data_IF_918278835310
#
_entry.id   IF_918278835310
#
_cell.length_a   1.000
_cell.length_b   1.000
_cell.length_c   1.000
_cell.angle_alpha   90.00
_cell.angle_beta   90.00
_cell.angle_gamma   90.00
#
_symmetry.space_group_name_H-M   'P 1'
#
loop_
_entity.id
_entity.type
_entity.pdbx_description
1 polymer ?
#
# COMPACT_ATOMS: atom_id res chain seq x y z
N UNK A 1 -57.16 21.07 4.83
CA UNK A 1 -57.58 20.10 3.48
C UNK A 1 -56.80 20.27 2.90
N UNK A 2 -55.73 19.40 2.27
CA UNK A 2 -55.19 18.65 1.14
C UNK A 2 -55.28 17.50 0.78
N UNK A 3 -56.31 16.53 0.98
CA UNK A 3 -56.17 14.98 0.80
C UNK A 3 -56.88 15.03 -0.57
N UNK A 4 -56.76 13.97 -0.92
CA UNK A 4 -57.24 13.62 -2.48
C UNK A 4 -56.18 14.43 -3.76
N UNK A 5 -54.90 13.61 -4.04
CA UNK A 5 -54.39 12.86 -4.76
C UNK A 5 -53.98 11.62 -5.08
N UNK A 6 -54.87 10.93 -6.14
CA UNK A 6 -54.99 9.48 -5.86
C UNK A 6 -53.69 9.24 -7.15
N UNK A 7 -52.83 9.47 -7.17
CA UNK A 7 -51.65 8.70 -7.78
C UNK A 7 -50.66 8.16 -7.03
N UNK A 8 -50.70 6.93 -5.51
CA UNK A 8 -50.38 5.99 -5.60
C UNK A 8 -50.29 4.54 -6.61
N UNK A 9 -50.02 4.86 -7.82
CA UNK A 9 -50.39 4.01 -8.70
C UNK A 9 -49.49 3.62 -9.72
N UNK A 10 -47.97 3.86 -10.00
CA UNK A 10 -47.09 3.74 -10.97
C UNK A 10 -45.39 3.26 -9.82
N UNK A 11 -45.59 1.96 -9.82
CA UNK A 11 -43.97 1.32 -9.53
C UNK A 11 -43.50 2.02 -10.90
N UNK A 12 -42.68 3.30 -10.69
CA UNK A 12 -41.74 3.81 -11.53
C UNK A 12 -40.54 2.82 -11.68
N UNK A 13 -40.70 1.70 -13.18
CA UNK A 13 -39.89 0.47 -13.42
C UNK A 13 -38.38 1.98 -13.27
N UNK A 14 -37.22 1.38 -12.42
CA UNK A 14 -36.10 1.96 -12.05
C UNK A 14 -35.33 2.15 -13.38
N UNK A 15 -35.57 3.57 -14.33
CA UNK A 15 -34.95 4.01 -15.58
C UNK A 15 -33.94 2.85 -15.84
N UNK A 16 -33.66 2.12 -16.64
CA UNK A 16 -32.69 1.17 -16.37
C UNK A 16 -31.03 1.87 -16.43
N UNK A 17 -31.03 2.98 -16.48
CA UNK A 17 -29.87 4.02 -16.61
C UNK A 17 -29.68 4.03 -14.40
N UNK A 18 -31.16 3.90 -13.89
CA UNK A 18 -30.80 4.13 -12.40
C UNK A 18 -30.49 1.94 -11.65
N UNK A 19 -30.84 1.11 -12.62
CA UNK A 19 -30.43 -0.42 -12.38
C UNK A 19 -28.62 -0.10 -12.67
N UNK A 20 -28.47 0.18 -13.92
CA UNK A 20 -27.08 0.22 -14.31
C UNK A 20 -26.13 0.96 -13.15
N UNK A 21 -26.90 1.99 -12.73
CA UNK A 21 -26.12 2.39 -11.37
C UNK A 21 -26.02 1.97 -10.12
N UNK A 22 -26.72 1.28 -10.19
CA UNK A 22 -26.68 0.23 -8.80
C UNK A 22 -26.08 -1.13 -8.82
N UNK A 23 -25.78 -1.39 -10.35
CA UNK A 23 -25.46 -2.61 -10.52
C UNK A 23 -24.16 -2.20 -10.22
N UNK A 24 -23.25 -0.98 -10.83
CA UNK A 24 -22.05 -1.21 -11.04
C UNK A 24 -21.48 -0.60 -9.56
N UNK A 25 -22.17 -0.06 -8.55
CA UNK A 25 -21.84 0.09 -7.54
C UNK A 25 -21.69 -1.11 -6.77
N UNK A 26 -22.84 -1.97 -6.67
CA UNK A 26 -22.40 -3.60 -6.16
C UNK A 26 -21.41 -4.08 -6.97
N UNK A 27 -21.01 -3.97 -8.19
CA UNK A 27 -19.73 -4.32 -8.80
C UNK A 27 -18.62 -4.25 -7.97
N UNK A 28 -18.20 -2.67 -7.74
CA UNK A 28 -17.08 -2.50 -7.13
C UNK A 28 -17.02 -3.06 -5.69
N UNK A 29 -18.23 -3.29 -5.06
CA UNK A 29 -17.77 -3.37 -3.57
C UNK A 29 -18.12 -4.83 -3.68
N UNK A 30 -18.39 -5.50 -4.27
CA UNK A 30 -17.79 -7.10 -4.97
C UNK A 30 -16.45 -7.37 -5.25
N UNK A 31 -16.13 -6.62 -6.01
CA UNK A 31 -14.69 -6.49 -6.44
C UNK A 31 -13.86 -6.16 -4.98
N UNK A 32 -14.22 -5.00 -4.91
CA UNK A 32 -13.41 -4.53 -3.60
C UNK A 32 -13.34 -5.80 -2.51
N UNK A 33 -14.34 -6.18 -1.98
CA UNK A 33 -14.41 -7.86 -1.06
C UNK A 33 -13.74 -9.06 -1.34
N UNK A 34 -13.55 -9.24 -2.85
CA UNK A 34 -13.11 -10.05 -3.64
C UNK A 34 -11.84 -10.07 -3.60
N UNK A 35 -10.48 -8.67 -3.67
CA UNK A 35 -9.41 -8.52 -3.42
C UNK A 35 -9.26 -8.74 -2.06
N UNK A 36 -10.05 -8.21 -1.46
CA UNK A 36 -9.48 -8.77 0.20
C UNK A 36 -9.65 -9.65 0.52
N UNK A 37 -10.78 -11.02 0.39
CA UNK A 37 -10.72 -12.12 0.96
C UNK A 37 -9.63 -13.01 0.37
N UNK A 38 -9.43 -12.52 -1.04
CA UNK A 38 -8.07 -13.23 -2.08
C UNK A 38 -7.04 -13.26 -1.66
N UNK A 39 -6.68 -11.84 -1.06
CA UNK A 39 -5.61 -11.41 -0.21
C UNK A 39 -5.32 -12.09 0.82
N UNK A 40 -6.62 -12.09 2.02
CA UNK A 40 -6.05 -12.50 2.98
C UNK A 40 -6.07 -14.09 3.24
N UNK A 41 -6.23 -15.14 2.28
CA UNK A 41 -6.11 -16.27 1.50
C UNK A 41 -5.07 -16.56 0.81
N UNK A 42 -4.27 -15.82 0.21
CA UNK A 42 -3.38 -15.84 0.08
C UNK A 42 -2.28 -15.59 0.52
N UNK A 43 -2.16 -15.03 2.22
CA UNK A 43 -1.33 -14.66 2.99
C UNK A 43 -1.73 -16.31 3.97
N UNK A 44 -2.88 -16.52 3.70
CA UNK A 44 -2.75 -17.81 4.64
C UNK A 44 -1.95 -18.71 3.89
N UNK A 45 -2.20 -18.82 2.77
CA UNK A 45 -1.25 -20.00 1.76
C UNK A 45 0.13 -19.71 1.65
N UNK A 46 0.37 -18.51 2.15
CA UNK A 46 2.20 -18.38 1.93
C UNK A 46 2.60 -18.82 3.82
N UNK A 47 2.35 -19.21 4.46
CA UNK A 47 2.55 -19.95 5.65
C UNK A 47 1.94 -21.72 5.66
N UNK A 48 1.69 -22.13 4.98
CA UNK A 48 1.68 -23.74 4.20
C UNK A 48 2.65 -24.28 4.23
N UNK A 49 2.98 -25.29 4.66
CA UNK A 49 4.39 -26.02 4.89
C UNK A 49 5.08 -26.10 3.07
N UNK A 50 3.73 -26.38 2.25
CA UNK A 50 4.40 -26.74 0.75
C UNK A 50 4.99 -25.09 0.09
N UNK A 51 4.48 -24.14 0.49
CA UNK A 51 4.83 -22.51 0.14
C UNK A 51 5.46 -21.67 1.09
N UNK A 52 6.26 -22.42 2.38
CA UNK A 52 7.09 -21.47 2.99
C UNK A 52 8.22 -21.36 1.97
N UNK A 53 8.85 -20.08 2.57
CA UNK A 53 10.01 -20.25 2.15
C UNK A 53 11.27 -20.20 3.15
N UNK A 54 11.63 -21.47 3.70
CA UNK A 54 12.82 -21.66 4.75
C UNK A 54 14.26 -21.36 4.71
N UNK A 55 15.27 -20.72 5.46
CA UNK A 55 16.22 -21.29 5.52
C UNK A 55 16.49 -22.40 5.65
N UNK A 56 18.08 -23.01 4.72
CA UNK A 56 18.50 -24.32 4.92
C UNK A 56 20.35 -24.15 5.99
N UNK A 57 20.47 -25.03 6.55
CA UNK A 57 21.90 -25.26 7.24
C UNK A 57 22.95 -25.31 6.45
N UNK A 58 23.85 -24.86 5.73
CA UNK A 58 24.73 -24.48 4.93
C UNK A 58 25.87 -25.49 5.17
N UNK A 59 27.20 -25.87 5.17
CA UNK A 59 27.85 -26.66 5.50
C UNK A 59 29.27 -26.08 6.35
N UNK A 60 28.93 -24.94 6.50
CA UNK A 60 29.66 -24.13 7.51
C UNK A 60 28.43 -24.08 8.70
N UNK A 61 27.40 -24.80 8.72
CA UNK A 61 26.40 -25.00 10.23
C UNK A 61 25.48 -23.44 10.22
N UNK A 62 25.95 -22.59 9.17
CA UNK A 62 24.66 -21.27 8.77
C UNK A 62 24.11 -21.37 8.23
N UNK A 63 22.02 -20.42 8.46
CA UNK A 63 21.40 -20.46 7.90
C UNK A 63 21.38 -19.35 6.88
N UNK A 64 21.17 -19.96 6.02
CA UNK A 64 21.03 -19.33 4.91
C UNK A 64 19.60 -19.38 3.60
N UNK A 65 19.19 -18.51 2.81
CA UNK A 65 18.61 -19.40 1.99
C UNK A 65 19.24 -19.12 0.89
N UNK A 66 19.13 -20.55 0.36
CA UNK A 66 19.14 -20.86 -0.93
C UNK A 66 18.25 -21.39 -2.03
N UNK A 67 18.69 -21.16 -3.68
CA UNK A 67 17.84 -21.27 -4.95
C UNK A 67 17.85 -22.63 -4.65
N UNK A 68 16.79 -23.78 -5.22
CA UNK A 68 16.19 -24.97 -6.04
C UNK A 68 15.79 -25.79 -4.37
N UNK A 69 15.47 -25.16 -3.27
CA UNK A 69 14.90 -25.66 -1.87
C UNK A 69 13.51 -24.96 -1.42
N UNK A 70 12.65 -25.50 -1.08
CA UNK A 70 11.64 -24.54 -0.74
C UNK A 70 10.95 -24.12 -1.79
N UNK A 71 9.97 -23.67 -1.30
CA UNK A 71 8.93 -22.91 -2.73
C UNK A 71 9.46 -21.28 -3.31
N UNK A 72 9.37 -22.02 -4.70
CA UNK A 72 9.94 -20.99 -5.84
C UNK A 72 8.61 -20.80 -6.63
N UNK A 73 8.88 -19.25 -7.01
CA UNK A 73 7.94 -18.82 -8.05
C UNK A 73 9.21 -18.65 -9.59
N UNK A 74 8.99 -19.38 -10.26
CA UNK A 74 10.09 -19.20 -11.82
C UNK A 74 9.37 -19.28 -12.55
N UNK A 75 9.75 -18.28 -13.13
CA UNK A 75 9.25 -17.35 -14.59
C UNK A 75 9.49 -17.88 -15.85
N UNK A 76 9.29 -19.45 -15.94
CA UNK A 76 9.87 -20.14 -17.28
C UNK A 76 8.99 -19.32 -18.77
N UNK A 77 8.49 -18.42 -18.89
CA UNK A 77 8.01 -17.67 -20.08
C UNK A 77 8.97 -16.98 -20.41
N UNK A 78 9.91 -16.74 -19.30
CA UNK A 78 10.78 -15.63 -19.82
C UNK A 78 12.43 -16.28 -19.62
N UNK A 79 12.49 -17.44 -20.02
CA UNK A 79 13.82 -18.42 -19.76
C UNK A 79 14.39 -18.08 -18.23
N UNK A 80 13.78 -18.00 -17.38
CA UNK A 80 14.25 -18.31 -15.90
C UNK A 80 14.37 -19.64 -15.89
N UNK A 81 15.34 -20.17 -15.05
CA UNK A 81 15.77 -21.91 -15.08
C UNK A 81 15.68 -22.07 -13.80
N UNK A 82 15.42 -23.28 -13.04
CA UNK A 82 15.44 -23.54 -11.50
C UNK A 82 15.28 -25.46 -12.05
N UNK A 83 16.02 -25.64 -11.03
CA UNK A 83 15.62 -27.39 -10.79
C UNK A 83 16.04 -27.12 -8.94
N UNK A 84 15.40 -28.27 -8.67
CA UNK A 84 16.00 -29.13 -7.08
C UNK A 84 17.23 -28.73 -6.85
N UNK A 85 17.38 -28.23 -5.66
CA UNK A 85 19.38 -28.46 -5.20
C UNK A 85 19.27 -29.71 -3.99
N UNK A 86 19.81 -30.26 -4.43
CA UNK A 86 19.48 -31.51 -3.19
C UNK A 86 20.47 -30.85 -2.07
N UNK A 87 20.11 -30.36 -1.03
CA UNK A 87 20.13 -30.10 0.55
C UNK A 87 20.03 -31.13 1.25
N UNK A 88 20.44 -31.52 2.58
CA UNK A 88 20.62 -32.40 3.68
C UNK A 88 20.71 -31.83 4.65
N UNK A 89 19.88 -32.49 6.14
CA UNK A 89 20.26 -31.77 7.08
C UNK A 89 19.46 -32.73 8.27
N UNK A 90 20.55 -32.93 9.29
CA UNK A 90 19.86 -33.79 10.30
C UNK A 90 18.69 -33.48 11.01
N UNK A 91 17.67 -33.79 11.23
CA UNK A 91 17.01 -33.94 12.37
C UNK A 91 16.34 -35.01 13.05
N UNK A 92 15.92 -34.90 14.19
CA UNK A 92 16.06 -36.41 15.04
C UNK A 92 16.62 -37.36 14.78
N UNK A 93 18.11 -37.07 15.01
CA UNK A 93 19.17 -38.09 14.43
C UNK A 93 18.89 -38.60 12.97
N UNK A 94 17.82 -38.47 11.87
CA UNK A 94 17.68 -38.79 10.74
C UNK A 94 18.11 -37.95 9.57
N UNK A 95 18.98 -38.12 8.92
CA UNK A 95 19.36 -37.15 7.42
C UNK A 95 18.02 -37.08 6.81
N UNK A 96 17.58 -35.54 6.63
CA UNK A 96 16.14 -35.69 5.69
C UNK A 96 16.91 -34.77 4.62
N UNK A 97 16.13 -34.62 3.26
CA UNK A 97 16.40 -33.83 2.28
C UNK A 97 15.26 -32.27 2.52
N UNK A 98 15.60 -31.23 2.03
CA UNK A 98 15.12 -30.10 2.36
C UNK A 98 14.07 -30.24 0.63
N UNK A 99 12.62 -30.01 0.90
CA UNK A 99 11.45 -30.45 -0.32
C UNK A 99 11.80 -29.11 -1.43
N UNK A 100 11.30 -29.12 -2.73
CA UNK A 100 11.39 -28.04 -3.13
C UNK A 100 9.98 -28.32 -3.97
N UNK A 101 9.25 -26.86 -4.28
CA UNK A 101 7.93 -26.88 -4.94
C UNK A 101 8.46 -25.16 -5.60
N UNK A 102 7.57 -25.73 -6.74
CA UNK A 102 7.53 -24.40 -7.41
C UNK A 102 6.44 -24.57 -8.60
N UNK A 103 6.17 -22.82 -8.43
CA UNK A 103 5.21 -22.63 -9.67
C UNK A 103 6.11 -22.10 -10.52
N UNK A 104 5.60 -22.54 -12.11
CA UNK A 104 5.83 -22.29 -13.19
C UNK A 104 5.48 -21.78 -14.31
N UNK A 105 4.46 -21.48 -13.89
CA UNK A 105 3.20 -20.71 -15.26
C UNK A 105 2.20 -20.26 -14.41
N UNK A 106 1.38 -19.59 -14.97
CA UNK A 106 0.36 -18.58 -14.71
C UNK A 106 -0.80 -19.51 -14.29
N UNK A 107 -1.20 -20.77 -14.82
CA UNK A 107 -1.84 -21.24 -14.73
C UNK A 107 -1.86 -22.66 -13.41
N UNK A 108 -0.40 -22.60 -13.05
CA UNK A 108 0.24 -23.35 -11.98
C UNK A 108 -0.28 -22.73 -10.80
N UNK A 109 -0.43 -21.54 -10.72
CA UNK A 109 -0.64 -20.82 -9.79
C UNK A 109 -2.35 -21.17 -8.93
N UNK A 110 -2.87 -20.76 -10.11
CA UNK A 110 -4.19 -21.05 -9.47
C UNK A 110 -4.45 -22.31 -9.08
N UNK A 111 -3.66 -23.47 -9.55
CA UNK A 111 -3.76 -25.02 -9.77
C UNK A 111 -3.13 -25.84 -8.13
N UNK A 112 -2.04 -25.13 -8.04
CA UNK A 112 -1.25 -25.25 -7.01
C UNK A 112 -1.48 -24.56 -5.51
N UNK A 113 -1.53 -23.12 -5.39
CA UNK A 113 -1.63 -22.81 -4.43
C UNK A 113 -3.48 -22.26 -4.26
N UNK A 114 -4.32 -22.77 -4.94
CA UNK A 114 -5.54 -22.53 -4.92
C UNK A 114 -6.03 -20.80 -4.62
N UNK A 115 -5.01 -20.08 -5.02
CA UNK A 115 -5.04 -18.76 -4.57
C UNK A 115 -5.55 -17.71 -5.10
N UNK A 116 -6.80 -17.16 -5.84
CA UNK A 116 -6.81 -16.03 -6.95
C UNK A 116 -5.93 -14.60 -6.50
N UNK A 117 -5.39 -14.58 -5.47
CA UNK A 117 -4.64 -13.59 -4.88
C UNK A 117 -2.81 -13.98 -5.60
N UNK A 118 -2.57 -15.17 -5.37
CA UNK A 118 -1.16 -15.38 -6.66
C UNK A 118 -1.87 -15.38 -7.75
N UNK A 119 -2.56 -15.35 -8.59
CA UNK A 119 -2.87 -15.47 -10.13
C UNK A 119 -2.71 -14.17 -10.74
N UNK A 120 -3.57 -13.53 -9.93
CA UNK A 120 -4.18 -12.13 -10.07
C UNK A 120 -2.75 -10.62 -9.58
N UNK A 121 -2.18 -11.17 -8.45
CA UNK A 121 -1.14 -10.26 -8.06
C UNK A 121 -0.07 -10.38 -7.93
N UNK A 122 0.45 -11.67 -7.47
CA UNK A 122 1.36 -12.20 -7.04
C UNK A 122 2.52 -12.67 -8.69
N UNK A 123 1.70 -13.53 -9.31
CA UNK A 123 2.55 -14.14 -10.69
C UNK A 123 2.72 -12.98 -11.15
N UNK A 124 1.56 -12.08 -11.96
CA UNK A 124 1.98 -10.97 -12.46
C UNK A 124 3.12 -9.71 -12.34
N UNK A 125 3.17 -9.83 -11.22
CA UNK A 125 4.32 -8.19 -10.65
C UNK A 125 5.62 -9.46 -10.81
N UNK A 126 5.72 -10.90 -10.10
CA UNK A 126 6.52 -10.98 -10.10
C UNK A 126 7.02 -11.54 -11.55
N UNK A 127 6.43 -11.70 -12.73
CA UNK A 127 6.60 -11.89 -14.41
C UNK A 127 7.13 -10.70 -14.70
N UNK A 128 6.58 -9.38 -14.37
CA UNK A 128 6.98 -7.99 -14.45
C UNK A 128 8.71 -7.48 -14.42
N UNK A 129 8.64 -8.01 -12.85
CA UNK A 129 10.07 -7.62 -11.97
C UNK A 129 11.14 -8.71 -12.55
N UNK A 130 10.53 -9.47 -12.90
CA UNK A 130 12.05 -10.71 -13.59
C UNK A 130 11.88 -10.24 -15.22
N UNK A 131 11.00 -9.65 -15.76
CA UNK A 131 11.19 -9.21 -17.28
C UNK A 131 12.35 -8.23 -16.95
N UNK A 132 12.04 -7.41 -15.95
CA UNK A 132 12.64 -6.00 -15.71
C UNK A 132 14.18 -6.24 -15.74
N UNK A 133 14.26 -7.60 -14.53
CA UNK A 133 16.03 -7.80 -14.36
C UNK A 133 16.38 -8.27 -15.91
N UNK A 134 15.73 -9.56 -16.35
CA UNK A 134 16.30 -9.42 -17.80
C UNK A 134 16.17 -8.50 -18.83
N UNK A 135 15.50 -7.77 -18.70
CA UNK A 135 15.93 -6.69 -19.65
C UNK A 135 17.52 -5.45 -19.13
N UNK A 136 17.50 -5.41 -17.36
CA UNK A 136 18.66 -4.59 -17.10
C UNK A 136 19.97 -5.66 -17.15
N UNK A 137 19.93 -6.66 -16.61
CA UNK A 137 20.86 -7.44 -16.62
C UNK A 137 21.52 -8.40 -17.74
N UNK A 138 20.66 -8.71 -19.24
CA UNK A 138 21.08 -9.37 -20.02
C UNK A 138 20.48 -10.72 -19.78
N UNK A 139 20.46 -11.54 -18.57
CA UNK A 139 20.36 -12.79 -18.07
C UNK A 139 19.31 -12.76 -17.05
N UNK A 140 18.74 -14.10 -16.54
CA UNK A 140 18.27 -14.21 -15.36
C UNK A 140 18.79 -15.34 -14.95
N UNK A 141 19.82 -16.15 -15.31
CA UNK A 141 20.94 -16.95 -14.88
C UNK A 141 22.15 -16.37 -14.91
N UNK A 142 22.86 -15.34 -13.58
CA UNK A 142 24.29 -14.79 -13.46
C UNK A 142 24.89 -15.50 -13.18
N UNK A 143 26.07 -15.64 -13.88
CA UNK A 143 27.69 -16.59 -13.81
C UNK A 143 28.14 -16.42 -12.07
N UNK A 144 28.47 -17.33 -11.87
CA UNK A 144 29.22 -17.25 -10.39
C UNK A 144 29.99 -16.70 -10.05
N UNK A 145 30.48 -15.68 -11.24
CA UNK A 145 31.62 -14.35 -10.60
C UNK A 145 30.71 -13.18 -10.42
N UNK A 146 32.08 -12.44 -9.24
CA UNK A 146 31.29 -11.69 -8.46
C UNK A 146 30.95 -10.22 -9.42
N UNK A 147 31.64 -10.05 -11.15
CA UNK A 147 30.90 -9.12 -11.45
C UNK A 147 29.77 -9.20 -12.35
N UNK A 148 29.56 -10.56 -12.94
CA UNK A 148 28.07 -10.90 -13.03
C UNK A 148 27.33 -10.36 -11.83
N UNK A 149 27.17 -10.86 -11.07
CA UNK A 149 26.23 -11.08 -9.86
C UNK A 149 25.96 -9.82 -9.10
N UNK A 150 27.29 -8.89 -9.24
CA UNK A 150 27.27 -7.59 -9.38
C UNK A 150 25.86 -6.56 -10.11
N UNK A 151 26.25 -6.92 -11.38
CA UNK A 151 25.72 -6.71 -12.43
C UNK A 151 23.98 -6.91 -12.38
N UNK A 152 23.74 -7.95 -12.05
CA UNK A 152 22.65 -8.73 -11.73
C UNK A 152 21.82 -8.09 -10.68
N UNK A 153 22.76 -7.49 -9.45
CA UNK A 153 22.07 -6.98 -8.23
C UNK A 153 21.48 -5.76 -8.42
N UNK A 154 22.24 -4.90 -9.17
CA UNK A 154 22.01 -3.68 -9.57
C UNK A 154 20.75 -3.89 -10.53
N UNK A 155 20.60 -4.95 -11.28
CA UNK A 155 19.38 -4.63 -12.07
C UNK A 155 18.32 -4.84 -11.36
N UNK A 156 18.55 -5.84 -10.33
CA UNK A 156 17.32 -6.24 -9.64
C UNK A 156 17.02 -5.02 -9.02
N UNK A 157 17.61 -4.09 -8.28
CA UNK A 157 17.27 -2.69 -7.69
C UNK A 157 16.73 -2.30 -8.65
N UNK A 158 17.19 -1.70 -9.91
CA UNK A 158 16.49 -1.06 -10.86
C UNK A 158 15.19 -1.24 -11.43
N UNK A 159 14.84 -2.80 -11.81
CA UNK A 159 13.53 -3.19 -11.70
C UNK A 159 12.38 -3.17 -10.57
N UNK A 160 12.98 -3.38 -9.12
CA UNK A 160 12.29 -2.95 -8.12
C UNK A 160 12.08 -1.66 -8.05
N UNK A 161 12.83 -0.79 -8.40
CA UNK A 161 11.97 0.42 -8.66
C UNK A 161 11.42 0.99 -9.52
N UNK A 162 11.24 0.22 -10.79
CA UNK A 162 10.18 0.71 -11.92
C UNK A 162 9.19 -0.28 -11.70
N UNK A 163 9.16 -1.50 -10.74
CA UNK A 163 8.00 -2.20 -10.63
C UNK A 163 7.32 -1.23 -9.68
N UNK A 164 7.92 -0.20 -8.68
CA UNK A 164 7.11 0.23 -8.11
C UNK A 164 6.55 1.51 -8.37
N UNK A 165 7.49 2.19 -9.18
CA UNK A 165 7.03 3.20 -10.08
C UNK A 165 5.31 2.74 -11.19
N UNK A 166 5.57 1.78 -11.74
CA UNK A 166 4.50 1.32 -11.95
C UNK A 166 2.81 0.92 -11.25
N UNK A 167 3.71 -0.08 -10.43
CA UNK A 167 2.68 -0.06 -9.09
C UNK A 167 1.84 1.17 -8.54
N UNK A 168 2.52 2.08 -8.09
CA UNK A 168 2.33 3.32 -7.84
C UNK A 168 1.65 4.46 -8.86
N UNK A 169 2.16 4.49 -10.57
CA UNK A 169 1.17 4.82 -11.08
C UNK A 169 -0.05 4.42 -11.38
N UNK A 170 -0.21 3.32 -11.75
CA UNK A 170 -1.47 2.25 -11.41
C UNK A 170 -2.41 2.81 -10.93
N UNK A 171 -2.05 2.01 -9.33
CA UNK A 171 -2.97 3.12 -7.89
C UNK A 171 -2.88 4.57 -8.37
N UNK A 172 -2.24 5.12 -8.32
CA UNK A 172 -2.81 6.73 -8.08
C UNK A 172 -3.37 6.95 -9.01
N UNK A 173 -3.95 6.40 -10.39
CA UNK A 173 -4.82 7.16 -11.36
C UNK A 173 -6.18 5.98 -11.07
N UNK A 174 -6.38 5.24 -9.85
CA UNK A 174 -7.64 4.42 -8.73
C UNK A 174 -8.03 5.66 -8.10
N UNK A 175 -6.99 6.27 -7.24
CA UNK A 175 -6.84 7.03 -6.27
C UNK A 175 -6.58 8.38 -5.94
N UNK A 176 -6.60 8.79 -7.17
CA UNK A 176 -6.52 10.09 -7.80
C UNK A 176 -7.62 11.18 -6.79
N UNK A 177 -8.60 10.77 -6.69
CA UNK A 177 -10.28 11.55 -6.32
C UNK A 177 -9.72 11.17 -5.13
N UNK A 178 -9.39 9.90 -4.38
CA UNK A 178 -9.51 9.77 -3.08
C UNK A 178 -8.15 11.07 -2.17
N UNK A 179 -7.18 10.61 -2.90
CA UNK A 179 -6.27 11.58 -2.57
C UNK A 179 -6.31 13.18 -2.37
N UNK A 180 -7.23 13.38 -3.53
CA UNK A 180 -7.65 15.01 -3.70
C UNK A 180 -8.80 15.05 -2.79
N UNK A 181 -9.55 13.90 -2.34
CA UNK A 181 -10.23 14.75 -1.02
C UNK A 181 -9.92 14.40 0.01
N UNK A 182 -8.75 13.37 0.21
CA UNK A 182 -7.91 13.95 1.30
C UNK A 182 -7.25 15.11 2.20
N UNK A 183 -7.28 15.98 1.22
CA UNK A 183 -6.84 17.83 1.42
C UNK A 183 -8.24 18.26 1.82
N UNK A 184 -9.60 17.88 1.58
CA UNK A 184 -10.84 18.62 2.17
C UNK A 184 -11.09 17.82 3.50
N UNK A 185 -10.60 16.41 3.73
CA UNK A 185 -10.67 15.76 5.09
C UNK A 185 -10.15 15.90 5.97
N UNK A 186 -8.82 16.71 5.60
CA UNK A 186 -7.62 17.04 6.92
C UNK A 186 -8.27 18.67 7.48
N UNK A 187 -9.31 19.07 7.00
CA UNK A 187 -10.22 20.37 7.15
C UNK A 187 -10.87 20.18 7.81
N UNK A 188 -12.02 19.21 7.82
CA UNK A 188 -12.84 18.41 8.78
C UNK A 188 -12.47 17.51 9.59
N UNK A 189 -11.64 17.26 9.96
CA UNK A 189 -10.69 16.51 10.79
C UNK A 189 -11.32 17.61 12.62
N UNK A 190 -11.04 18.80 12.07
CA UNK A 190 -11.23 20.01 13.15
C UNK A 190 -12.19 20.28 13.74
N UNK A 191 -13.24 19.62 12.30
CA UNK A 191 -14.83 20.26 12.66
C UNK A 191 -15.38 19.35 13.54
N UNK A 192 -14.99 17.72 13.25
CA UNK A 192 -15.40 16.63 14.04
C UNK A 192 -14.06 16.35 15.28
N UNK A 193 -13.50 17.07 15.43
CA UNK A 193 -12.83 17.26 16.51
C UNK A 193 -13.66 18.18 17.87
N UNK A 194 -14.29 19.29 17.22
CA UNK A 194 -15.15 19.84 18.23
C UNK A 194 -16.65 19.09 18.61
N UNK A 195 -17.09 18.40 17.19
CA UNK A 195 -18.36 17.76 17.68
C UNK A 195 -17.80 16.50 18.76
N UNK A 196 -16.56 16.06 18.42
CA UNK A 196 -16.03 14.83 19.18
C UNK A 196 -16.43 15.35 20.74
N UNK A 197 -15.72 16.52 20.96
CA UNK A 197 -15.69 17.60 22.03
C UNK A 197 -17.15 17.81 23.23
N UNK A 198 -17.94 17.99 22.11
CA UNK A 198 -18.89 18.65 22.64
C UNK A 198 -20.26 17.22 23.21
N UNK A 199 -19.50 16.13 22.51
CA UNK A 199 -20.46 14.40 23.38
C UNK A 199 -19.57 14.01 24.47
N UNK A 200 -18.17 14.61 24.68
CA UNK A 200 -16.94 13.64 25.21
C UNK A 200 -17.52 13.16 26.40
N UNK A 201 -18.28 13.86 27.34
CA UNK A 201 -18.93 13.45 28.53
C UNK A 201 -20.24 12.65 28.83
N UNK A 202 -20.31 12.04 27.45
CA UNK A 202 -21.83 11.63 26.98
C UNK A 202 -21.67 10.46 26.63
N UNK A 203 -21.97 9.13 27.79
CA UNK A 203 -21.97 7.66 27.13
C UNK A 203 -22.98 6.90 27.20
N UNK A 204 -24.06 7.67 26.70
CA UNK A 204 -25.03 7.26 26.15
C UNK A 204 -25.21 6.71 24.95
N UNK A 205 -25.79 5.36 25.10
CA UNK A 205 -25.89 4.92 22.92
C UNK A 205 -26.63 6.17 22.27
N UNK A 206 -27.70 6.70 22.83
CA UNK A 206 -28.39 7.89 21.80
C UNK A 206 -27.20 8.91 21.61
N UNK A 207 -26.41 9.28 22.35
CA UNK A 207 -25.55 10.54 22.28
C UNK A 207 -24.50 10.00 21.41
N UNK A 208 -24.22 8.77 21.23
CA UNK A 208 -23.12 7.96 20.51
C UNK A 208 -23.54 8.52 19.36
N UNK A 209 -24.78 7.92 18.51
CA UNK A 209 -25.76 7.73 17.53
C UNK A 209 -25.75 9.12 17.16
N UNK A 210 -26.07 9.94 18.06
CA UNK A 210 -25.99 11.41 17.64
C UNK A 210 -25.14 12.14 17.26
N UNK A 211 -23.73 11.57 18.23
CA UNK A 211 -21.94 12.46 17.22
C UNK A 211 -21.74 11.76 16.21
N UNK A 212 -22.11 10.53 15.73
CA UNK A 212 -21.88 9.97 14.79
C UNK A 212 -22.93 10.38 13.43
N UNK A 213 -24.49 10.94 13.49
CA UNK A 213 -24.94 11.63 13.16
C UNK A 213 -24.69 12.83 12.34
N UNK A 214 -23.60 13.53 13.28
CA UNK A 214 -23.48 14.73 13.32
C UNK A 214 -21.88 14.88 12.24
N UNK A 215 -21.44 14.06 12.75
CA UNK A 215 -20.13 14.10 12.09
C UNK A 215 -20.40 13.53 10.67
N UNK A 216 -21.65 12.40 9.99
CA UNK A 216 -21.40 12.23 9.10
C UNK A 216 -22.71 13.22 8.23
N UNK A 217 -23.26 13.68 8.92
CA UNK A 217 -24.04 15.55 8.40
C UNK A 217 -22.56 15.87 7.96
N UNK A 218 -21.56 16.52 8.61
CA UNK A 218 -20.35 17.26 8.23
C UNK A 218 -19.99 16.58 6.72
N UNK A 219 -19.67 15.11 6.99
CA UNK A 219 -19.58 14.70 5.50
C UNK A 219 -19.57 15.01 4.53
N UNK A 220 -21.69 14.92 4.71
CA UNK A 220 -22.61 15.03 3.57
C UNK A 220 -22.84 16.28 3.13
N UNK A 221 -22.36 17.56 3.86
CA UNK A 221 -22.58 18.80 3.44
C UNK A 221 -21.25 19.05 2.62
N UNK A 222 -20.12 18.41 2.68
CA UNK A 222 -18.89 18.71 1.78
C UNK A 222 -19.03 17.73 0.91
N UNK A 223 -20.06 17.05 0.69
CA UNK A 223 -20.00 16.13 -0.98
C UNK A 223 -18.96 14.90 -0.53
N UNK A 224 -18.54 15.11 0.63
CA UNK A 224 -17.53 13.89 0.55
C UNK A 224 -18.27 12.69 1.15
N UNK A 225 -17.88 11.26 0.75
CA UNK A 225 -18.30 9.71 0.50
C UNK A 225 -17.17 9.27 1.63
N UNK A 226 -17.32 8.97 2.85
CA UNK A 226 -16.44 8.11 4.22
C UNK A 226 -15.89 6.48 3.30
N UNK A 227 -16.78 5.78 2.51
CA UNK A 227 -16.41 4.91 1.43
C UNK A 227 -15.75 5.11 0.45
N UNK A 228 -15.15 6.53 -0.64
CA UNK A 228 -14.33 6.41 -0.72
C UNK A 228 -12.92 6.52 -0.81
N UNK A 229 -13.08 7.30 0.77
CA UNK A 229 -11.67 7.72 1.53
C UNK A 229 -11.23 6.04 2.03
N UNK A 230 -12.29 5.16 2.50
CA UNK A 230 -11.62 3.77 2.84
C UNK A 230 -11.02 3.16 1.81
N UNK A 231 -11.78 2.99 0.47
CA UNK A 231 -11.16 2.30 -0.18
C UNK A 231 -10.10 2.88 -1.56
N UNK A 232 -9.80 3.91 -0.45
CA UNK A 232 -8.06 4.53 -1.45
C UNK A 232 -7.31 3.97 0.06
N UNK A 233 -7.61 3.68 0.66
CA UNK A 233 -6.94 3.54 2.23
C UNK A 233 -6.36 1.98 2.30
N UNK A 234 -6.97 1.10 0.94
CA UNK A 234 -6.73 0.12 1.20
C UNK A 234 -6.31 -0.82 -0.20
N UNK A 235 -6.33 0.41 -1.25
CA UNK A 235 -5.51 0.21 -2.84
C UNK A 235 -4.59 -0.38 -2.78
N UNK A 236 -3.37 0.16 -1.74
CA UNK A 236 -1.90 -0.30 -1.78
C UNK A 236 -1.45 -1.68 -0.96
N UNK A 237 -2.57 -2.62 -0.15
CA UNK A 237 -2.41 -3.59 0.66
C UNK A 237 -2.08 -4.67 -0.35
N UNK A 238 -2.76 -4.80 -1.16
CA UNK A 238 -2.57 -6.04 -2.22
C UNK A 238 -1.18 -5.70 -2.91
N UNK A 239 -1.05 -4.94 -3.09
CA UNK A 239 0.61 -4.68 -3.71
C UNK A 239 1.45 -5.21 -2.64
N UNK A 240 1.36 -4.70 -1.50
CA UNK A 240 2.40 -4.85 -0.20
C UNK A 240 2.34 -5.87 -0.37
N UNK A 241 1.74 -7.02 0.07
CA UNK A 241 1.27 -8.38 0.25
C UNK A 241 1.97 -8.81 -1.05
N UNK A 242 1.51 -8.61 -2.21
CA UNK A 242 1.94 -9.27 -3.58
C UNK A 242 4.05 -8.90 -3.09
N UNK A 243 4.47 -7.82 -2.94
CA UNK A 243 5.77 -7.92 -3.42
C UNK A 243 6.65 -8.50 -1.88
N UNK A 244 5.73 -8.89 -1.08
CA UNK A 244 5.96 -9.85 -0.15
C UNK A 244 6.81 -10.98 0.29
N UNK A 245 5.41 -11.90 -0.77
CA UNK A 245 5.75 -12.90 -1.14
C UNK A 245 6.69 -12.85 -2.42
N UNK A 246 6.39 -12.00 -3.14
CA UNK A 246 7.37 -12.52 -4.26
C UNK A 246 8.96 -12.04 -4.26
N UNK A 247 9.49 -11.17 -3.12
CA UNK A 247 10.76 -10.78 -2.44
C UNK A 247 11.57 -11.98 -2.45
N UNK A 248 10.40 -13.37 -1.27
CA UNK A 248 10.89 -13.90 -0.87
C UNK A 248 10.43 -15.47 -1.90
N UNK A 249 9.54 -16.00 -2.91
CA UNK A 249 9.28 -16.95 -3.27
C UNK A 249 10.03 -16.86 -4.68
N UNK A 250 10.30 -15.58 -5.32
CA UNK A 250 11.25 -15.10 -6.74
C UNK A 250 12.22 -15.73 -7.10
N UNK A 251 12.48 -16.84 -7.82
CA UNK A 251 14.18 -16.87 -8.14
C UNK A 251 15.36 -15.72 -8.29
N UNK A 252 14.70 -15.41 -9.29
CA UNK A 252 15.43 -14.28 -9.35
C UNK A 252 15.86 -12.45 -8.71
N UNK A 253 14.70 -13.20 -7.24
CA UNK A 253 15.14 -11.96 -6.38
C UNK A 253 16.01 -13.03 -5.03
N UNK A 254 16.04 -14.37 -4.77
CA UNK A 254 16.53 -15.43 -4.57
C UNK A 254 17.86 -14.72 -4.32
N UNK A 255 18.33 -15.49 -5.40
CA UNK A 255 19.78 -15.17 -6.26
C UNK A 255 20.35 -13.71 -6.17
N UNK A 256 19.61 -12.69 -6.30
CA UNK A 256 20.18 -11.29 -6.57
C UNK A 256 21.16 -10.85 -5.00
N UNK A 257 22.33 -10.14 -5.31
CA UNK A 257 23.01 -9.70 -4.02
C UNK A 257 23.41 -8.51 -4.79
N UNK A 258 23.57 -7.34 -3.91
CA UNK A 258 24.49 -5.96 -4.14
C UNK A 258 25.91 -5.99 -2.92
N UNK A 259 26.56 -6.27 -4.13
CA UNK A 259 28.34 -6.68 -2.65
C UNK A 259 27.59 -7.49 -1.50
N UNK A 260 27.63 -7.60 -0.47
CA UNK A 260 27.39 -8.37 0.24
C UNK A 260 26.22 -8.84 0.99
N UNK A 261 25.04 -7.76 0.26
CA UNK A 261 23.50 -8.01 0.87
C UNK A 261 23.06 -8.57 -0.17
N UNK A 262 22.62 -9.81 0.14
CA UNK A 262 21.67 -10.53 -0.45
C UNK A 262 19.99 -9.59 -0.22
N UNK A 263 19.60 -9.88 -1.00
CA UNK A 263 17.71 -9.70 -1.40
C UNK A 263 16.79 -9.92 -0.30
N UNK A 264 16.91 -11.55 -0.42
CA UNK A 264 16.11 -12.26 0.51
C UNK A 264 16.28 -12.28 2.42
N UNK A 265 17.31 -11.80 2.24
CA UNK A 265 18.09 -12.03 3.72
C UNK A 265 17.20 -10.62 4.51
N UNK A 266 17.20 -11.05 6.15
CA UNK A 266 16.77 -10.12 6.56
C UNK A 266 17.82 -8.91 7.59
N UNK A 267 17.52 -8.13 7.81
CA UNK A 267 18.55 -6.70 8.53
C UNK A 267 18.52 -7.54 9.95
N UNK A 268 17.71 -7.71 10.29
CA UNK A 268 18.12 -8.28 12.19
C UNK A 268 18.72 -9.47 11.87
N UNK A 269 18.68 -10.62 11.44
CA UNK A 269 19.21 -12.10 11.38
C UNK A 269 21.13 -11.49 10.90
N UNK A 270 20.81 -10.73 9.37
CA UNK A 270 22.19 -10.03 9.47
C UNK A 270 23.10 -9.22 10.54
N UNK A 271 22.18 -8.64 11.04
CA UNK A 271 22.97 -8.40 12.17
C UNK A 271 23.64 -8.56 13.15
N UNK A 272 22.46 -9.60 13.33
CA UNK A 272 22.68 -10.28 14.78
C UNK A 272 24.23 -11.28 14.32
N UNK A 273 24.32 -11.69 13.26
CA UNK A 273 25.24 -12.75 12.70
C UNK A 273 26.72 -11.96 12.32
N UNK A 274 26.70 -10.42 12.53
CA UNK A 274 27.56 -9.78 12.67
C UNK A 274 27.93 -8.95 11.26
N UNK A 275 26.73 -9.52 10.43
CA UNK A 275 27.29 -8.39 8.95
C UNK A 275 26.55 -7.16 9.21
N UNK A 276 27.03 -6.34 9.75
CA UNK A 276 27.10 -4.79 10.32
C UNK A 276 26.58 -4.03 8.98
N UNK A 277 26.74 -4.06 7.76
CA UNK A 277 26.38 -3.81 6.83
C UNK A 277 24.94 -3.48 6.15
N UNK A 278 24.06 -4.50 6.92
CA UNK A 278 22.84 -4.17 6.86
C UNK A 278 22.06 -3.20 8.09
N UNK A 279 22.93 -2.33 8.43
CA UNK A 279 23.03 -1.07 8.93
C UNK A 279 22.29 -0.08 8.27
N UNK A 280 23.01 0.13 7.04
CA UNK A 280 23.04 1.18 5.69
C UNK A 280 21.88 0.78 5.28
N UNK A 281 21.27 -0.40 5.08
CA UNK A 281 19.76 -0.19 4.34
C UNK A 281 18.87 0.44 5.10
N UNK A 282 18.83 0.06 6.59
CA UNK A 282 18.39 1.02 8.21
C UNK A 282 18.38 2.55 8.22
N UNK A 283 19.46 2.61 7.98
CA UNK A 283 19.73 4.35 8.06
C UNK A 283 19.38 4.64 7.08
N UNK A 284 19.28 4.53 5.67
CA UNK A 284 18.69 5.34 4.45
C UNK A 284 16.82 5.17 4.87
N UNK A 285 16.61 4.04 5.04
CA UNK A 285 14.81 3.69 5.16
C UNK A 285 14.29 4.65 5.90
N UNK A 286 14.91 4.42 7.16
CA UNK A 286 14.39 4.94 8.21
C UNK A 286 14.11 7.00 8.61
N UNK A 287 14.81 7.52 7.84
CA UNK A 287 14.31 9.04 7.51
C UNK A 287 13.76 9.08 6.68
N UNK A 288 14.08 8.56 5.47
CA UNK A 288 12.91 8.56 4.52
C UNK A 288 11.49 7.88 4.74
N UNK A 289 11.40 7.21 5.02
CA UNK A 289 9.68 6.70 6.10
C UNK A 289 9.40 7.99 6.80
N UNK A 290 10.23 8.68 8.11
CA UNK A 290 9.49 9.23 8.97
C UNK A 290 9.09 10.71 7.85
N UNK A 291 10.06 11.62 6.98
CA UNK A 291 9.72 12.10 6.04
C UNK A 291 8.06 11.84 5.61
N UNK A 292 8.30 10.98 5.12
CA UNK A 292 6.71 10.33 3.90
C UNK A 292 5.68 10.44 4.95
N UNK A 293 5.93 10.15 6.07
CA UNK A 293 4.79 9.46 7.21
C UNK A 293 4.33 11.08 7.28
N UNK A 294 5.52 11.75 8.16
CA UNK A 294 5.24 12.50 8.58
C UNK A 294 4.60 14.04 7.90
N UNK A 295 5.30 14.07 6.68
CA UNK A 295 4.58 15.49 5.43
C UNK A 295 3.35 15.85 5.26
N UNK A 296 2.32 14.93 5.30
CA UNK A 296 0.93 15.70 4.86
C UNK A 296 0.47 16.20 6.09
N UNK A 297 0.78 15.70 7.32
CA UNK A 297 0.75 16.31 8.76
C UNK A 297 1.47 17.84 8.82
N UNK A 298 2.92 17.68 7.86
CA UNK A 298 3.52 19.08 8.27
C UNK A 298 2.98 19.97 7.32
N UNK A 299 2.38 19.40 6.16
CA UNK A 299 1.90 20.52 5.35
C UNK A 299 0.30 20.99 5.88
N UNK A 300 0.00 20.02 6.33
CA UNK A 300 -1.76 20.07 7.01
C UNK A 300 -1.24 21.34 8.05
N UNK A 301 -0.36 21.19 8.90
CA UNK A 301 0.16 22.39 9.91
C UNK A 301 0.36 23.47 9.77
N UNK A 302 1.36 23.58 8.14
CA UNK A 302 1.57 24.78 7.74
C UNK A 302 0.23 25.87 7.47
N UNK A 303 -1.05 24.93 6.55
CA UNK A 303 -1.63 25.96 6.20
C UNK A 303 -2.67 25.83 6.65
N UNK A 304 -3.16 25.63 8.07
CA UNK A 304 -3.89 25.96 9.19
C UNK A 304 -3.00 26.89 10.59
N UNK A 305 -1.94 27.31 10.00
CA UNK A 305 -1.23 28.39 11.15
C UNK A 305 -2.06 29.97 11.17
N UNK A 306 -3.18 30.55 10.20
CA UNK A 306 -3.52 31.26 10.11
C UNK A 306 -4.90 31.44 11.34
N UNK A 307 -5.40 29.72 11.42
CA UNK A 307 -6.85 29.61 12.07
C UNK A 307 -6.30 29.74 13.34
N UNK A 308 -7.27 30.18 14.24
CA UNK A 308 -6.95 29.93 16.11
C UNK A 308 -7.74 28.95 16.25
N UNK A 309 -7.10 28.19 17.14
CA UNK A 309 -7.55 26.47 16.78
C UNK A 309 -8.07 26.27 18.42
N UNK A 310 -9.12 25.84 18.61
CA UNK A 310 -9.83 25.69 20.00
C UNK A 310 -9.04 24.64 20.80
N UNK A 311 -9.28 24.46 22.08
CA UNK A 311 -8.28 23.40 22.73
C UNK A 311 -8.03 21.97 22.73
N UNK A 312 -9.59 21.69 22.34
CA UNK A 312 -9.78 20.61 21.11
C UNK A 312 -9.66 20.36 19.99
N UNK A 313 -9.26 21.12 19.48
CA UNK A 313 -8.64 20.89 17.92
C UNK A 313 -7.24 20.62 17.93
N UNK A 314 -6.69 21.60 19.08
CA UNK A 314 -4.82 21.11 19.27
C UNK A 314 -4.81 19.43 20.30
N UNK A 315 -5.98 19.39 20.72
CA UNK A 315 -5.41 18.12 21.82
C UNK A 315 -5.49 17.15 20.24
N UNK A 316 -6.77 17.00 19.16
CA UNK A 316 -6.79 15.87 18.29
C UNK A 316 -5.65 15.94 17.02
N UNK A 317 -5.23 16.78 17.18
CA UNK A 317 -3.66 17.55 16.25
C UNK A 317 -2.86 17.07 17.13
N UNK A 318 -2.39 17.15 18.05
CA UNK A 318 -1.14 16.65 19.13
C UNK A 318 -1.48 15.05 19.08
N UNK A 319 -2.77 14.35 19.35
CA UNK A 319 -2.84 12.90 19.44
C UNK A 319 -2.74 12.31 17.57
N UNK A 320 -3.06 13.15 16.50
CA UNK A 320 -2.37 12.53 15.51
C UNK A 320 -1.54 12.25 15.20
N UNK A 321 -0.42 13.31 15.28
CA UNK A 321 1.18 13.52 15.81
C UNK A 321 1.90 12.36 16.32
N UNK A 322 1.50 12.10 17.96
CA UNK A 322 1.48 10.96 18.78
C UNK A 322 1.34 9.19 17.52
N UNK A 323 0.32 9.00 17.29
CA UNK A 323 -0.32 8.50 16.80
C UNK A 323 0.64 7.88 15.24
N UNK A 324 1.15 8.88 14.83
CA UNK A 324 2.25 8.61 13.79
C UNK A 324 3.56 8.50 14.09
N UNK A 325 3.82 9.14 15.21
CA UNK A 325 5.13 8.32 15.74
C UNK A 325 5.12 7.25 16.28
N UNK A 326 4.37 6.60 16.70
CA UNK A 326 3.53 5.40 17.41
C UNK A 326 3.99 4.24 16.33
N UNK A 327 3.61 4.61 15.17
CA UNK A 327 3.05 3.64 14.32
C UNK A 327 4.30 3.77 13.30
N UNK A 328 5.59 4.82 13.31
CA UNK A 328 6.66 4.41 12.79
C UNK A 328 7.51 3.98 13.92
N UNK A 329 7.58 3.53 14.78
CA UNK A 329 7.97 3.05 15.88
C UNK A 329 7.63 1.53 15.51
N UNK A 330 6.33 0.67 15.44
CA UNK A 330 6.08 -0.32 14.64
C UNK A 330 6.63 -0.77 13.35
N UNK A 331 7.20 0.26 12.38
CA UNK A 331 7.44 0.05 11.12
C UNK A 331 8.56 -0.25 11.32
N UNK A 332 9.91 0.46 12.81
CA UNK A 332 11.46 -0.25 12.91
C UNK A 332 11.19 -1.49 12.98
N UNK A 333 10.25 -2.11 13.78
CA UNK A 333 10.32 -3.60 14.43
C UNK A 333 9.86 -4.39 12.94
N UNK A 334 9.24 -3.78 11.91
CA UNK A 334 8.27 -4.71 10.62
C UNK A 334 9.84 -4.62 9.81
N UNK A 335 10.83 -3.30 9.63
CA UNK A 335 11.58 -3.24 8.59
C UNK A 335 12.66 -4.50 9.11
N UNK A 336 13.16 -4.45 10.29
CA UNK A 336 13.98 -5.44 11.36
C UNK A 336 13.76 -6.62 10.37
N UNK A 337 12.65 -7.31 10.46
CA UNK A 337 11.99 -8.33 10.14
C UNK A 337 11.78 -9.25 8.70
N UNK A 338 11.78 -8.02 7.95
CA UNK A 338 11.52 -8.37 6.62
C UNK A 338 12.61 -8.92 5.71
N UNK A 339 12.49 -9.25 4.37
CA UNK A 339 13.47 -9.44 3.81
C UNK A 339 14.44 -8.07 2.82
N UNK A 340 15.24 -8.20 2.82
CA UNK A 340 16.23 -6.49 2.06
C UNK A 340 15.39 -5.94 0.86
N UNK A 341 14.89 -6.72 0.21
CA UNK A 341 14.84 -6.58 -1.25
C UNK A 341 13.00 -5.99 -0.43
N UNK A 342 12.42 -6.06 0.36
CA UNK A 342 10.97 -5.54 0.36
C UNK A 342 11.32 -4.16 1.04
N UNK A 343 12.52 -3.73 1.99
CA UNK A 343 12.88 -2.72 2.15
C UNK A 343 13.31 -1.79 1.41
N UNK A 344 14.19 -2.22 0.22
CA UNK A 344 14.76 -1.33 -0.99
C UNK A 344 13.26 -0.84 -1.60
N UNK A 345 12.15 -1.81 -1.81
CA UNK A 345 10.96 -1.66 -2.34
C UNK A 345 10.20 -0.46 -1.06
N UNK A 346 10.32 -0.71 -0.19
CA UNK A 346 9.37 0.39 1.02
C UNK A 346 10.74 1.74 0.62
N UNK A 347 11.76 1.87 0.43
CA UNK A 347 12.58 3.14 0.27
C UNK A 347 11.99 3.99 -1.04
N UNK A 348 11.97 3.34 -1.82
CA UNK A 348 11.55 3.70 -3.60
C UNK A 348 9.74 4.21 -3.40
N UNK A 349 9.20 3.37 -3.04
CA UNK A 349 7.76 3.88 -2.22
C UNK A 349 7.64 5.01 -1.66
N UNK A 350 8.58 5.59 -0.69
CA UNK A 350 8.17 6.53 0.33
C UNK A 350 9.11 7.79 -0.34
N UNK A 351 9.83 7.41 -1.17
CA UNK A 351 10.44 8.11 -1.88
C UNK A 351 8.99 9.17 -2.95
N UNK A 352 8.61 8.37 -3.48
CA UNK A 352 7.22 8.87 -4.17
C UNK A 352 6.23 8.96 -3.62
N UNK A 353 6.21 8.45 -2.39
CA UNK A 353 4.93 8.81 -1.49
C UNK A 353 5.15 10.60 -0.65
N UNK A 354 6.44 10.68 -1.00
CA UNK A 354 7.24 12.11 -0.42
C UNK A 354 6.66 13.29 -1.77
N UNK A 355 7.11 12.97 -3.09
CA UNK A 355 6.61 13.73 -4.00
C UNK A 355 5.45 13.87 -4.92
N UNK A 356 3.85 12.49 -4.37
CA UNK A 356 3.13 12.16 -4.58
C UNK A 356 2.90 13.53 -3.80
N UNK A 357 2.91 13.49 -2.22
CA UNK A 357 2.36 13.73 -1.07
C UNK A 357 2.35 15.34 -1.16
N UNK A 358 3.57 15.85 -2.34
CA UNK A 358 4.24 18.30 -2.20
C UNK A 358 3.44 17.66 -3.38
N UNK A 359 3.19 17.13 -4.41
CA UNK A 359 2.65 17.48 -5.82
C UNK A 359 0.99 17.64 -5.53
N UNK A 360 -0.02 16.94 -4.77
CA UNK A 360 -1.19 16.35 -4.11
C UNK A 360 -1.59 18.23 -3.81
N UNK A 361 -0.38 18.51 -2.77
CA UNK A 361 -0.47 20.05 -1.61
C UNK A 361 -0.57 21.00 -2.78
N UNK A 362 0.67 20.73 -3.63
CA UNK A 362 0.35 22.19 -4.22
C UNK A 362 -0.43 22.38 -5.57
N UNK A 363 -1.20 20.97 -6.10
CA UNK A 363 -2.47 20.93 -7.23
C UNK A 363 -3.74 21.77 -6.18
N UNK A 364 -3.71 20.88 -5.08
CA UNK A 364 -4.96 21.50 -4.07
C UNK A 364 -5.09 23.02 -3.92
N UNK A 365 -3.59 23.33 -3.11
CA UNK A 365 -3.11 24.78 -2.78
C UNK A 365 -3.87 25.47 -4.46
N UNK A 366 -3.00 25.52 -5.57
CA UNK A 366 -3.50 25.97 -6.48
C UNK A 366 -5.06 26.32 -6.65
N UNK A 367 -5.99 25.06 -7.02
CA UNK A 367 -7.77 25.08 -6.63
C UNK A 367 -8.09 25.82 -5.71
N UNK A 368 -7.52 26.01 -4.91
CA UNK A 368 -8.32 26.27 -3.98
C UNK A 368 -8.41 27.76 -3.56
N UNK A 369 -7.22 28.50 -3.90
CA UNK A 369 -6.90 29.84 -4.42
C UNK A 369 -7.35 30.51 -5.58
N UNK A 370 -7.64 29.52 -6.72
CA UNK A 370 -8.33 30.12 -7.96
C UNK A 370 -10.43 29.63 -7.23
N UNK A 371 -10.34 28.82 -6.82
CA UNK A 371 -12.57 29.01 -6.70
C UNK A 371 -12.61 29.85 -5.20
N UNK A 372 -11.26 30.37 -4.66
CA UNK A 372 -11.34 31.65 -3.82
C UNK A 372 -11.87 32.79 -4.27
N UNK A 373 -10.89 33.05 -5.32
CA UNK A 373 -10.79 34.27 -6.15
C UNK A 373 -12.04 34.27 -7.22
N UNK A 374 -12.47 33.49 -7.72
CA UNK A 374 -13.52 33.66 -8.48
C UNK A 374 -14.80 33.53 -7.66
N UNK A 375 -15.06 32.85 -6.13
CA UNK A 375 -15.85 33.06 -5.51
C UNK A 375 -16.30 34.90 -4.79
N UNK A 376 -14.69 35.61 -4.84
CA UNK A 376 -15.33 37.00 -4.76
C UNK A 376 -15.27 37.79 -5.38
N UNK A 377 -14.92 37.32 -6.92
CA UNK A 377 -15.38 38.12 -7.83
C UNK A 377 -17.13 38.13 -8.45
N UNK A 378 -17.49 36.75 -8.16
CA UNK A 378 -19.24 36.73 -8.17
C UNK A 378 -19.73 37.54 -7.01
N UNK A 379 -19.42 37.29 -6.09
CA UNK A 379 -19.49 38.40 -4.86
C UNK A 379 -19.89 40.34 -5.04
N UNK A 380 -18.49 40.16 -5.53
CA UNK A 380 -18.54 41.44 -5.83
C UNK A 380 -19.41 42.23 -7.31
N UNK A 381 -19.36 41.55 -8.23
CA UNK A 381 -20.95 41.25 -9.13
C UNK A 381 -22.04 41.23 -8.63
N UNK A 382 -22.22 40.54 -7.46
CA UNK A 382 -23.84 40.97 -6.84
C UNK A 382 -23.79 42.26 -6.30
N UNK A 383 -22.61 42.32 -6.01
CA UNK A 383 -22.71 43.36 -4.58
C UNK A 383 -23.12 44.81 -6.35
N UNK A 384 -22.66 44.96 -7.13
CA UNK A 384 -22.47 46.12 -7.88
C UNK A 384 -23.71 46.02 -8.79
N UNK A 385 -24.65 44.60 -8.78
CA UNK A 385 -25.75 44.38 -9.09
C UNK A 385 -26.68 45.29 -7.63
N UNK A 386 -26.78 44.71 -6.94
CA UNK A 386 -27.35 45.38 -5.83
C UNK A 386 -27.34 47.29 -5.69
N UNK A 387 -26.27 47.47 -6.00
CA UNK A 387 -25.76 49.03 -6.15
C UNK A 387 -26.42 49.62 -7.80
N UNK A 388 -26.69 48.91 -8.05
CA UNK A 388 -27.36 49.38 -9.90
C UNK A 388 -28.77 49.51 -9.84
N UNK A 389 -29.57 48.48 -9.03
CA UNK A 389 -30.66 48.85 -8.78
C UNK A 389 -31.19 49.31 -7.83
N UNK A 390 -31.05 49.92 -7.11
CA UNK A 390 -30.86 50.60 -5.66
C UNK A 390 -30.50 52.03 -6.29
#
# INVERSE_FOLDING_TARGET
MSYLNPEKGKKSSKSSKEILKVAVKWLKVLGFLFILVSMLWGCVQMYQPQYTVNQIVDLTGKSVYAPGVAFEIIIKSLGESGSKIHHFAYQNGKLIEYGFHSITSWQDTFAQTQSPFYGFFVYPIAWVLTGLIRLFAGTLNPMLDTASQTSYGVAAIASIFLTVLLIRALTLLFTFKSQANQYKMQDLQLKVADVQAKYKDKKDMQSRQKQQAEIQAIYKKEGLSQFSTITGSFAPLPFLFAIYAIVRSTRSLKIAAIGPIALIEGPWQQITQGNYIYITIIAIYLPLQAVSMLLPTLLQMKRQKSISLTEAQKKARKKQLIMQIVMMAVFVIVILSVATGVCIYWIFSSLFQIIQTYAFYKYNEKHTKASNQERQRRLRQQEKLKLNNN
#
